data_IF_041737890979
#
_entry.id   IF_041737890979
#
_cell.length_a   1.000
_cell.length_b   1.000
_cell.length_c   1.000
_cell.angle_alpha   90.00
_cell.angle_beta   90.00
_cell.angle_gamma   90.00
#
_symmetry.space_group_name_H-M   'P 1'
#
loop_
_entity.id
_entity.type
_entity.pdbx_description
1 polymer ?
#
# COMPACT_ATOMS: atom_id res chain seq x y z
N UNK A 1 -27.31 -23.93 0.02
CA UNK A 1 -27.09 -23.27 1.21
C UNK A 1 -26.98 -23.05 1.28
N UNK A 2 -26.43 -24.19 1.29
CA UNK A 2 -26.22 -22.98 1.76
C UNK A 2 -25.76 -22.68 2.14
N UNK A 3 -25.47 -23.08 1.20
CA UNK A 3 -25.34 -22.86 1.85
C UNK A 3 -24.63 -22.12 1.70
N UNK A 4 -23.78 -22.86 1.40
CA UNK A 4 -23.99 -22.17 1.76
C UNK A 4 -23.52 -21.92 2.16
N UNK A 5 -22.94 -21.74 1.00
CA UNK A 5 -23.35 -21.56 1.06
C UNK A 5 -22.94 -21.37 1.46
N UNK A 6 -22.49 -21.62 1.17
CA UNK A 6 -22.40 -21.15 1.71
C UNK A 6 -21.86 -20.48 1.68
N UNK A 7 -21.50 -20.70 1.00
CA UNK A 7 -22.22 -20.03 1.58
C UNK A 7 -21.65 -19.60 1.82
N UNK A 8 -20.98 -20.21 1.37
CA UNK A 8 -21.54 -19.52 1.80
C UNK A 8 -21.36 -19.48 2.32
N UNK A 9 -20.65 -20.00 1.89
CA UNK A 9 -20.95 -19.65 2.28
C UNK A 9 -20.35 -19.10 2.83
N UNK A 10 -20.13 -19.41 2.60
CA UNK A 10 -20.53 -19.10 3.42
C UNK A 10 -19.60 -18.88 3.48
N UNK A 11 -19.73 -18.98 2.70
CA UNK A 11 -18.71 -18.48 3.10
C UNK A 11 -18.66 -17.92 3.32
N UNK A 12 -18.42 -17.99 3.09
CA UNK A 12 -18.71 -17.27 3.55
C UNK A 12 -17.88 -16.81 4.27
N UNK A 13 -17.66 -17.09 4.05
CA UNK A 13 -17.42 -17.01 5.20
C UNK A 13 -16.38 -16.94 5.49
N UNK A 14 -16.17 -17.40 5.17
CA UNK A 14 -16.01 -17.24 5.02
C UNK A 14 -15.29 -17.01 4.92
N UNK A 15 -15.16 -16.66 4.20
CA UNK A 15 -14.53 -15.87 3.22
C UNK A 15 -14.40 -15.27 4.23
N UNK A 16 -14.20 -14.92 4.61
CA UNK A 16 -14.22 -14.22 5.26
C UNK A 16 -13.91 -14.42 6.00
N UNK A 17 -13.88 -15.09 6.69
CA UNK A 17 -13.31 -15.63 6.97
C UNK A 17 -12.05 -15.45 6.91
N UNK A 18 -11.89 -15.77 6.32
CA UNK A 18 -10.91 -15.47 6.33
C UNK A 18 -10.33 -14.42 5.86
N UNK A 19 -11.26 -13.38 5.51
CA UNK A 19 -11.32 -12.43 5.98
C UNK A 19 -10.70 -11.62 6.91
N UNK A 20 -11.26 -12.34 7.96
CA UNK A 20 -10.85 -11.56 9.51
C UNK A 20 -9.60 -12.22 9.47
N UNK A 21 -8.80 -13.05 8.86
CA UNK A 21 -7.48 -13.02 8.71
C UNK A 21 -6.51 -12.93 8.01
N UNK A 22 -6.95 -11.26 7.35
CA UNK A 22 -6.38 -10.74 6.81
C UNK A 22 -5.22 -10.06 7.41
N UNK A 23 -3.82 -10.32 6.84
CA UNK A 23 -2.65 -9.89 7.31
C UNK A 23 -2.89 -8.32 7.31
N UNK A 24 -2.25 -8.02 8.53
CA UNK A 24 -1.72 -6.06 8.18
C UNK A 24 -0.82 -5.92 9.18
N UNK A 25 -0.51 -4.63 8.52
CA UNK A 25 1.05 -3.70 9.48
C UNK A 25 0.89 -2.46 9.83
N UNK A 26 0.91 -2.45 11.16
CA UNK A 26 0.60 -1.03 11.98
C UNK A 26 -0.86 -0.39 11.38
N UNK A 27 -1.53 -2.07 11.15
CA UNK A 27 -2.99 -1.81 11.17
C UNK A 27 -3.70 -1.28 9.67
N UNK A 28 -2.94 -1.64 8.70
CA UNK A 28 -3.06 -1.28 7.24
C UNK A 28 -2.82 -2.53 6.50
N UNK A 29 -3.59 -2.71 5.25
CA UNK A 29 -3.44 -3.82 4.76
C UNK A 29 -2.12 -3.59 3.45
N UNK A 30 -1.77 -4.77 2.83
CA UNK A 30 -0.48 -4.59 2.15
C UNK A 30 -0.88 -3.52 1.20
N UNK A 31 -2.36 -3.34 0.97
CA UNK A 31 -2.07 -2.33 -0.56
C UNK A 31 -2.08 -1.17 -0.19
N UNK A 32 -1.61 -0.56 1.52
CA UNK A 32 -1.23 0.72 1.40
C UNK A 32 -0.17 0.59 1.75
N UNK A 33 0.79 -0.06 1.45
CA UNK A 33 2.39 -0.49 0.77
C UNK A 33 2.94 -0.06 -0.43
N UNK A 34 4.06 0.75 -0.82
CA UNK A 34 4.54 0.85 -2.12
C UNK A 34 5.19 -0.06 -2.35
N UNK A 35 5.75 -0.94 -1.35
CA UNK A 35 6.50 -2.46 -1.69
C UNK A 35 6.31 -3.57 -0.73
N UNK A 36 5.83 -4.92 -0.96
CA UNK A 36 4.95 -5.87 -1.09
C UNK A 36 5.95 -6.85 -0.95
N UNK A 37 7.31 -6.92 -0.59
CA UNK A 37 7.94 -8.52 -0.66
C UNK A 37 7.10 -9.81 -0.67
N UNK A 38 6.50 -10.05 0.40
CA UNK A 38 5.72 -11.48 0.18
C UNK A 38 3.89 -10.91 1.37
N UNK A 39 3.08 -11.12 0.02
CA UNK A 39 1.85 -10.99 0.42
C UNK A 39 1.24 -11.59 2.09
N UNK A 40 2.28 -12.56 2.29
CA UNK A 40 2.03 -13.13 4.10
C UNK A 40 2.44 -12.59 5.00
N UNK A 41 3.58 -11.89 4.38
CA UNK A 41 4.74 -11.71 5.68
C UNK A 41 4.56 -10.51 5.60
N UNK A 42 4.19 -9.62 6.62
CA UNK A 42 4.37 -7.99 6.70
C UNK A 42 5.85 -7.57 7.13
N UNK A 43 6.22 -8.08 7.72
CA UNK A 43 8.08 -7.41 7.54
C UNK A 43 8.54 -7.67 6.11
N UNK A 44 7.76 -7.61 5.29
CA UNK A 44 8.48 -7.01 3.89
C UNK A 44 7.86 -6.22 3.34
N UNK A 45 6.53 -5.85 3.90
CA UNK A 45 5.99 -4.49 3.66
C UNK A 45 6.96 -2.87 4.04
N UNK A 46 6.69 -2.07 3.02
CA UNK A 46 7.83 -0.84 3.34
C UNK A 46 6.90 0.34 2.22
N UNK A 47 7.35 1.55 3.14
CA UNK A 47 6.32 2.39 3.21
C UNK A 47 4.72 2.94 2.77
N UNK A 48 4.90 2.93 3.70
CA UNK A 48 2.76 3.15 3.92
C UNK A 48 2.85 4.33 3.70
N UNK A 49 1.96 4.44 2.89
CA UNK A 49 1.61 5.70 2.26
C UNK A 49 0.07 6.06 2.11
N UNK A 50 -0.94 5.39 3.02
CA UNK A 50 -2.67 5.16 2.93
C UNK A 50 -3.00 5.41 4.36
N UNK A 51 -4.23 5.87 4.49
CA UNK A 51 -4.79 6.00 5.88
C UNK A 51 -6.00 4.63 5.57
N UNK A 52 -6.28 4.53 7.28
CA UNK A 52 -6.85 3.38 7.23
C UNK A 52 -8.16 3.33 6.34
N UNK A 53 -8.64 4.72 5.95
CA UNK A 53 -9.66 4.33 5.14
C UNK A 53 -9.57 3.89 3.88
N UNK A 54 -8.56 3.56 3.33
CA UNK A 54 -8.16 2.38 2.65
C UNK A 54 -9.05 1.02 2.76
N UNK A 55 -9.59 0.54 3.80
CA UNK A 55 -10.34 -0.14 4.00
C UNK A 55 -11.41 -0.23 3.46
N UNK A 56 -12.65 1.26 3.83
CA UNK A 56 -12.98 1.26 2.96
C UNK A 56 -13.03 1.07 1.18
N UNK A 57 -12.05 1.71 0.50
CA UNK A 57 -11.72 1.75 -0.49
C UNK A 57 -11.55 0.10 -1.07
N UNK A 58 -11.27 -0.95 -0.47
CA UNK A 58 -11.34 -1.77 -0.96
C UNK A 58 -12.57 -2.54 -0.66
N UNK A 59 -13.71 -2.18 -0.41
CA UNK A 59 -15.06 -2.79 -0.08
C UNK A 59 -15.78 -1.61 -1.42
N UNK A 60 -15.13 -1.16 -1.87
CA UNK A 60 -15.78 -0.37 -2.78
C UNK A 60 -16.26 1.23 -2.52
N UNK A 61 -15.99 1.50 -1.13
CA UNK A 61 -16.88 2.52 -0.90
C UNK A 61 -16.34 3.62 -1.11
N UNK A 62 -15.04 3.58 -1.16
CA UNK A 62 -14.33 5.12 -1.39
C UNK A 62 -13.23 4.67 -2.49
N UNK A 63 -12.92 5.80 -3.30
CA UNK A 63 -11.93 6.00 -4.66
C UNK A 63 -10.95 5.69 -3.13
N UNK A 64 -9.73 4.99 -3.66
CA UNK A 64 -8.39 5.08 -3.26
C UNK A 64 -7.52 6.08 -2.87
N UNK A 65 -7.15 6.56 -4.04
CA UNK A 65 -6.97 7.81 -4.40
C UNK A 65 -7.20 9.18 -3.21
N UNK A 66 -8.31 8.82 -2.55
CA UNK A 66 -9.19 9.68 -1.38
C UNK A 66 -8.53 9.12 0.12
N UNK A 67 -7.76 8.34 0.23
CA UNK A 67 -6.80 7.38 1.16
C UNK A 67 -5.75 7.66 1.13
N UNK A 68 -5.08 8.19 0.25
CA UNK A 68 -4.04 8.38 0.09
C UNK A 68 -3.31 9.37 1.41
N UNK A 69 -2.09 8.93 2.14
CA UNK A 69 -1.95 9.36 2.75
C UNK A 69 -0.58 10.88 2.84
N UNK A 70 -1.05 12.07 2.83
CA UNK A 70 -0.36 13.12 2.04
C UNK A 70 1.08 13.45 3.48
N UNK A 71 0.46 13.27 4.79
CA UNK A 71 1.55 13.30 5.37
C UNK A 71 2.53 12.53 5.66
N UNK A 72 2.06 11.49 5.45
CA UNK A 72 3.55 9.89 5.11
C UNK A 72 4.15 10.34 3.83
N UNK A 73 3.47 10.44 2.51
CA UNK A 73 4.12 10.91 1.65
C UNK A 73 5.44 11.16 1.24
N UNK A 74 6.01 12.61 2.02
CA UNK A 74 6.94 12.98 1.84
C UNK A 74 7.61 11.90 2.59
N UNK A 75 7.46 11.14 3.48
CA UNK A 75 8.95 10.05 4.24
C UNK A 75 8.88 9.04 3.37
N UNK A 76 7.84 8.34 2.64
CA UNK A 76 8.31 7.22 1.55
C UNK A 76 8.95 7.79 0.37
N UNK A 77 8.43 8.76 -0.44
CA UNK A 77 9.28 9.76 -1.01
C UNK A 77 10.85 9.46 -0.83
N UNK A 78 11.08 10.21 0.73
CA UNK A 78 12.75 10.44 0.60
C UNK A 78 13.57 8.83 1.36
N UNK A 79 12.39 7.80 1.32
CA UNK A 79 12.95 6.82 1.73
C UNK A 79 13.65 5.85 0.59
N UNK A 80 13.03 6.32 -0.62
CA UNK A 80 13.07 5.91 -1.85
C UNK A 80 14.77 6.42 -2.69
N UNK A 81 14.97 7.63 -1.86
CA UNK A 81 16.27 8.83 -2.36
C UNK A 81 17.60 7.92 -1.74
N UNK A 82 18.42 8.15 -2.41
CA UNK A 82 19.82 8.16 -2.04
C UNK A 82 19.87 8.45 -0.50
N UNK A 83 19.77 9.32 -0.48
CA UNK A 83 20.14 9.92 1.47
C UNK A 83 19.00 8.78 1.99
N UNK A 84 18.06 8.70 1.56
CA UNK A 84 16.64 8.06 2.69
C UNK A 84 15.92 9.03 3.59
N UNK A 85 15.88 8.34 4.08
CA UNK A 85 14.55 8.88 5.23
C UNK A 85 15.09 9.10 6.52
N UNK A 86 15.74 10.21 6.96
CA UNK A 86 16.75 10.54 8.31
C UNK A 86 17.86 9.43 8.07
N UNK A 87 18.47 9.36 6.46
CA UNK A 87 19.38 8.39 6.50
C UNK A 87 19.81 7.82 6.55
N UNK A 88 18.65 7.03 6.24
CA UNK A 88 18.21 5.48 6.28
C UNK A 88 16.97 5.20 4.36
N UNK A 89 18.17 4.08 3.78
CA UNK A 89 17.46 4.25 2.56
C UNK A 89 16.44 3.16 2.28
N UNK A 90 15.39 2.71 2.63
CA UNK A 90 14.55 1.59 2.08
C UNK A 90 15.43 -0.11 1.79
N UNK A 91 14.97 -0.81 2.20
CA UNK A 91 16.10 -2.22 2.41
C UNK A 91 15.02 -2.81 1.14
N UNK A 92 15.84 -2.55 -0.06
CA UNK A 92 14.79 -3.28 -1.40
C UNK A 92 15.91 -3.32 -2.56
N UNK A 93 15.40 -4.14 -3.31
CA UNK A 93 16.29 -4.28 -4.82
C UNK A 93 15.78 -3.17 -6.09
N UNK A 94 16.91 -2.83 -6.44
CA UNK A 94 16.88 -1.73 -7.27
C UNK A 94 15.34 -1.99 -8.66
N UNK A 95 15.29 -3.07 -8.65
CA UNK A 95 13.95 -2.64 -9.37
C UNK A 95 12.31 -2.32 -8.57
N UNK A 96 12.57 -3.27 -7.48
CA UNK A 96 11.20 -2.90 -6.70
C UNK A 96 11.33 -1.17 -5.97
N UNK A 97 12.44 -0.51 -6.00
CA UNK A 97 12.53 0.50 -6.00
C UNK A 97 11.98 1.54 -6.84
N UNK A 98 12.42 1.04 -8.20
CA UNK A 98 11.92 1.81 -9.33
C UNK A 98 10.23 1.24 -9.38
N UNK A 99 9.79 0.69 -9.15
CA UNK A 99 8.45 0.33 -9.00
C UNK A 99 7.75 1.08 -8.22
N UNK A 100 8.19 0.80 -6.94
CA UNK A 100 7.52 1.68 -6.09
C UNK A 100 7.91 3.11 -6.23
N UNK A 101 8.89 3.94 -6.93
CA UNK A 101 8.54 5.00 -7.32
C UNK A 101 7.68 5.67 -8.46
N UNK A 102 7.57 4.36 -9.44
CA UNK A 102 6.44 4.23 -9.92
C UNK A 102 4.99 5.10 -9.89
N UNK A 103 4.78 3.96 -9.02
CA UNK A 103 3.79 3.53 -7.97
C UNK A 103 3.02 4.90 -7.04
N UNK A 104 4.12 5.42 -6.24
CA UNK A 104 4.29 7.27 -5.73
C UNK A 104 3.92 7.84 -6.60
N UNK A 105 4.77 8.10 -7.40
CA UNK A 105 4.39 9.03 -8.89
C UNK A 105 3.23 9.10 -9.53
N UNK A 106 2.56 7.89 -9.84
CA UNK A 106 0.92 7.73 -10.02
C UNK A 106 -0.15 8.54 -8.99
N UNK A 107 0.41 8.50 -7.95
CA UNK A 107 -0.40 8.90 -6.87
C UNK A 107 -0.21 10.49 -6.79
N UNK A 108 0.71 11.31 -6.95
CA UNK A 108 0.84 12.69 -7.25
C UNK A 108 0.34 12.94 -8.65
N UNK A 109 0.40 11.95 -9.83
CA UNK A 109 -0.30 12.70 -10.51
C UNK A 109 -1.65 12.37 -10.80
N UNK A 110 -2.40 11.66 -10.40
CA UNK A 110 -3.63 11.49 -10.06
C UNK A 110 -4.32 12.74 -8.71
N UNK A 111 -3.73 13.00 -8.15
CA UNK A 111 -4.01 14.02 -7.54
C UNK A 111 -3.52 15.47 -7.91
N UNK A 112 -3.17 15.92 -9.31
CA UNK A 112 -2.79 16.82 -10.20
C UNK A 112 -1.87 17.57 -8.94
N UNK A 113 -0.61 16.85 -8.31
CA UNK A 113 0.74 17.46 -8.02
C UNK A 113 1.64 16.64 -8.47
N UNK A 114 2.74 18.18 -8.41
CA UNK A 114 3.61 18.25 -8.90
C UNK A 114 4.48 16.87 -8.07
N UNK A 115 5.01 15.87 -9.23
CA UNK A 115 5.97 14.73 -8.56
C UNK A 115 7.44 15.34 -8.60
N UNK A 116 7.70 15.10 -6.96
CA UNK A 116 9.14 15.02 -6.65
C UNK A 116 10.27 14.86 -7.17
N UNK A 117 10.93 15.74 -7.64
CA UNK A 117 12.33 15.41 -8.58
C UNK A 117 13.33 13.88 -7.99
N UNK A 118 13.24 13.79 -6.57
CA UNK A 118 13.34 12.37 -6.13
C UNK A 118 12.91 11.42 -6.51
N UNK A 119 11.49 11.31 -7.26
CA UNK A 119 10.71 10.18 -7.93
C UNK A 119 11.14 10.30 -9.10
N UNK A 120 11.49 11.57 -10.33
CA UNK A 120 11.48 11.79 -11.28
C UNK A 120 13.21 10.72 -11.83
N UNK A 121 14.18 11.28 -10.97
CA UNK A 121 15.00 10.44 -10.85
C UNK A 121 15.70 8.99 -10.90
N UNK A 122 14.63 8.62 -10.40
CA UNK A 122 14.50 6.85 -9.70
C UNK A 122 13.61 6.31 -11.36
N UNK A 123 12.82 6.79 -11.90
CA UNK A 123 12.01 6.24 -12.73
C UNK A 123 12.64 7.18 -14.43
#
# INVERSE_FOLDING_TARGET
>A
MRGFSLVRGGIMSKVKELIQKEITKEGLPREAFAIVGDPDKPETWKLPHHTKAIFRSLQGRLDIEKTVDWDRMPAAVAALSRGGYRGERVQADPEDIIQAARHLARHYEKAKKPVPDTLGVLI
#
